data_IF_609152160636
#
_entry.id   IF_609152160636
#
_cell.length_a   1.000
_cell.length_b   1.000
_cell.length_c   1.000
_cell.angle_alpha   90.00
_cell.angle_beta   90.00
_cell.angle_gamma   90.00
#
_symmetry.space_group_name_H-M   'P 1'
#
loop_
_entity.id
_entity.type
_entity.pdbx_description
1 polymer ?
#
# COMPACT_ATOMS: atom_id res chain seq x y z
N UNK A 1 -23.94 0.12 2.50
CA UNK A 1 -22.94 0.54 3.66
C UNK A 1 -22.64 -0.85 4.42
N UNK A 2 -23.41 -1.53 4.97
CA UNK A 2 -23.30 -3.02 5.46
C UNK A 2 -21.72 -3.36 5.09
N UNK A 3 -22.17 -3.82 3.60
CA UNK A 3 -20.86 -4.74 3.12
C UNK A 3 -20.19 -3.89 3.07
N UNK A 4 -19.78 -2.76 2.69
CA UNK A 4 -18.66 -1.71 2.55
C UNK A 4 -17.77 -1.89 4.70
N UNK A 5 -19.05 -2.04 5.25
CA UNK A 5 -18.33 -1.86 6.70
C UNK A 5 -17.58 -3.36 7.59
N UNK A 6 -18.23 -4.39 6.93
CA UNK A 6 -17.49 -5.76 6.81
C UNK A 6 -16.00 -6.16 6.05
N UNK A 7 -16.03 -5.37 4.65
CA UNK A 7 -14.81 -5.63 4.44
C UNK A 7 -13.65 -4.74 5.33
N UNK A 8 -14.07 -3.72 5.68
CA UNK A 8 -13.64 -2.47 6.71
C UNK A 8 -13.41 -3.15 7.96
N UNK A 9 -13.59 -3.77 8.32
CA UNK A 9 -13.31 -4.95 9.27
C UNK A 9 -12.20 -6.05 9.36
N UNK A 10 -12.02 -6.09 7.70
CA UNK A 10 -10.84 -6.51 7.70
C UNK A 10 -9.14 -5.69 7.41
N UNK A 11 -9.39 -4.42 7.67
CA UNK A 11 -8.76 -3.13 7.18
C UNK A 11 -7.38 -2.87 7.65
N UNK A 12 -6.81 -1.68 7.24
CA UNK A 12 -5.33 -1.76 7.71
C UNK A 12 -5.00 -0.70 8.60
N UNK A 13 -6.17 -0.46 9.79
CA UNK A 13 -6.23 0.43 10.68
C UNK A 13 -6.40 -0.38 12.17
N UNK A 14 -5.77 -0.54 13.09
CA UNK A 14 -6.01 -0.89 14.32
C UNK A 14 -7.57 -0.97 14.77
N UNK A 15 -7.80 -1.74 15.88
CA UNK A 15 -9.32 -1.70 16.40
C UNK A 15 -10.41 -1.44 15.89
N UNK A 16 -10.54 -0.58 14.33
CA UNK A 16 -11.38 -0.63 13.22
C UNK A 16 -12.40 -1.95 13.03
N UNK A 17 -12.12 -2.69 12.98
CA UNK A 17 -12.90 -3.84 12.84
C UNK A 17 -13.76 -4.23 14.03
N UNK A 18 -13.36 -4.68 15.28
CA UNK A 18 -14.04 -4.22 16.37
C UNK A 18 -15.50 -3.08 16.28
N UNK A 19 -15.00 -1.59 16.36
CA UNK A 19 -15.97 -0.34 15.74
C UNK A 19 -16.71 -1.11 14.26
N UNK A 20 -16.12 -1.60 13.48
CA UNK A 20 -17.01 -1.86 12.55
C UNK A 20 -18.22 -2.93 12.76
N UNK A 21 -17.65 -3.98 13.38
CA UNK A 21 -19.14 -4.37 13.96
C UNK A 21 -19.92 -4.54 15.02
N UNK A 22 -19.55 -3.51 15.69
CA UNK A 22 -20.43 -2.99 16.70
C UNK A 22 -21.33 -2.07 16.03
N UNK A 23 -20.81 -1.42 14.94
CA UNK A 23 -21.94 -0.28 14.11
C UNK A 23 -22.68 -1.56 13.37
N UNK A 24 -22.10 -2.58 12.76
CA UNK A 24 -23.10 -3.58 12.07
C UNK A 24 -23.88 -3.85 13.07
N UNK A 25 -23.76 -4.09 14.15
CA UNK A 25 -24.78 -4.85 15.34
C UNK A 25 -25.92 -3.80 15.07
N UNK A 26 -25.50 -2.47 15.38
CA UNK A 26 -26.41 -1.60 15.87
C UNK A 26 -27.32 -1.04 14.38
N UNK A 27 -26.69 -1.33 12.75
CA UNK A 27 -27.68 -0.90 12.04
C UNK A 27 -28.73 -2.29 11.63
N UNK A 28 -28.00 -3.46 12.18
CA UNK A 28 -28.50 -4.70 12.01
C UNK A 28 -30.07 -4.70 12.61
N UNK A 29 -30.39 -3.95 13.88
CA UNK A 29 -31.41 -3.69 15.00
C UNK A 29 -32.06 -2.54 14.27
N UNK A 30 -31.94 -1.71 13.55
CA UNK A 30 -32.99 -0.15 12.65
C UNK A 30 -32.87 -0.93 11.35
N UNK A 31 -32.45 -1.56 10.60
CA UNK A 31 -32.51 -2.79 9.93
C UNK A 31 -33.72 -2.94 8.84
N UNK A 32 -34.96 -2.45 8.04
CA UNK A 32 -35.79 -3.57 7.92
C UNK A 32 -35.76 -4.88 7.64
N UNK A 33 -36.73 -5.59 7.85
CA UNK A 33 -36.41 -6.87 8.24
C UNK A 33 -36.09 -7.45 6.54
N UNK A 34 -36.65 -6.97 5.64
CA UNK A 34 -36.69 -7.64 3.80
C UNK A 34 -34.71 -7.14 3.79
N UNK A 35 -34.22 -6.11 3.96
CA UNK A 35 -33.43 -5.98 3.60
C UNK A 35 -32.40 -6.11 4.91
N UNK A 36 -32.32 -6.74 6.19
CA UNK A 36 -31.95 -7.69 6.48
C UNK A 36 -31.44 -8.86 6.17
N UNK A 37 -32.47 -9.49 5.45
CA UNK A 37 -32.44 -11.10 4.70
C UNK A 37 -31.62 -10.83 3.81
N UNK A 38 -31.89 -9.66 3.33
CA UNK A 38 -30.63 -10.01 1.85
C UNK A 38 -29.14 -9.67 2.21
N UNK A 39 -29.16 -8.67 3.28
CA UNK A 39 -27.40 -8.76 3.43
C UNK A 39 -26.87 -9.79 4.15
N UNK A 40 -27.78 -11.19 5.08
CA UNK A 40 -27.75 -12.18 5.68
C UNK A 40 -27.30 -12.78 4.25
N UNK A 41 -28.33 -13.05 3.50
CA UNK A 41 -28.16 -14.55 2.18
C UNK A 41 -26.66 -13.44 1.83
N UNK A 42 -26.24 -12.64 1.51
CA UNK A 42 -24.96 -11.99 0.70
C UNK A 42 -23.58 -12.49 1.86
N UNK A 43 -23.78 -12.41 3.32
CA UNK A 43 -22.96 -12.45 4.12
C UNK A 43 -22.64 -14.56 3.99
N UNK A 44 -23.49 -15.20 3.86
CA UNK A 44 -23.78 -16.63 4.17
C UNK A 44 -23.17 -17.31 2.68
N UNK A 45 -23.53 -16.37 1.67
CA UNK A 45 -22.79 -16.72 0.41
C UNK A 45 -21.59 -16.28 0.16
N UNK A 46 -20.77 -15.48 1.08
CA UNK A 46 -19.45 -14.74 1.05
C UNK A 46 -18.50 -15.34 1.95
N UNK A 47 -17.45 -15.99 1.33
CA UNK A 47 -16.42 -16.19 2.35
C UNK A 47 -15.39 -15.67 1.98
N UNK A 48 -14.79 -14.69 2.82
CA UNK A 48 -13.38 -13.37 2.63
C UNK A 48 -11.97 -14.99 2.85
N UNK A 49 -11.79 -14.45 1.73
CA UNK A 49 -10.24 -15.07 2.16
C UNK A 49 -9.06 -13.37 1.95
N UNK A 50 -8.44 -13.61 2.94
CA UNK A 50 -7.51 -12.72 3.60
C UNK A 50 -6.21 -12.69 3.13
N UNK A 51 -5.94 -12.79 1.67
CA UNK A 51 -4.45 -12.80 1.44
C UNK A 51 -3.33 -11.88 2.09
N UNK A 52 -2.46 -12.55 2.67
CA UNK A 52 -1.29 -11.62 3.12
C UNK A 52 -1.99 -10.65 4.52
N UNK A 53 -2.03 -10.86 5.63
CA UNK A 53 -1.89 -10.12 6.80
C UNK A 53 -0.89 -9.24 6.62
N UNK A 54 -0.97 -7.72 6.76
CA UNK A 54 0.15 -6.74 6.53
C UNK A 54 0.40 -7.22 8.60
N UNK A 55 1.20 -7.45 9.19
CA UNK A 55 0.84 -6.97 10.20
C UNK A 55 1.28 -5.72 10.64
N UNK A 56 1.52 -4.79 10.61
CA UNK A 56 1.77 -3.39 10.32
C UNK A 56 -0.17 -2.58 10.14
N UNK A 57 -0.65 -2.78 10.93
CA UNK A 57 -1.60 -2.09 11.47
C UNK A 57 -1.48 -0.19 12.36
N UNK A 58 -2.02 0.52 11.17
CA UNK A 58 -2.20 2.13 12.01
C UNK A 58 -2.47 1.88 12.82
N UNK A 59 -2.43 3.14 14.14
CA UNK A 59 -3.02 3.57 15.02
C UNK A 59 -4.38 4.49 14.49
N UNK A 60 -5.36 3.98 14.76
CA UNK A 60 -6.43 4.89 14.75
C UNK A 60 -5.86 6.72 15.12
N UNK A 61 -5.34 7.16 16.26
CA UNK A 61 -5.11 7.82 16.86
C UNK A 61 -4.34 8.96 15.95
N UNK A 62 -3.21 8.17 15.34
CA UNK A 62 -1.96 9.01 14.57
C UNK A 62 -3.08 9.43 12.87
N UNK A 63 -4.19 8.29 12.53
CA UNK A 63 -4.60 8.62 11.58
C UNK A 63 -5.73 9.77 11.50
N UNK A 64 -6.03 9.92 12.79
CA UNK A 64 -7.26 11.02 13.15
C UNK A 64 -6.85 11.93 13.35
N UNK A 65 -5.37 12.37 14.04
CA UNK A 65 -4.35 13.42 14.24
C UNK A 65 -4.00 13.99 13.17
N UNK A 66 -3.68 13.23 12.27
CA UNK A 66 -3.03 13.59 10.50
C UNK A 66 -4.66 14.20 9.83
N UNK A 67 -5.73 13.60 9.79
CA UNK A 67 -6.85 13.89 9.28
C UNK A 67 -7.34 15.46 9.52
N UNK A 68 -7.05 15.72 10.64
CA UNK A 68 -7.48 16.97 11.20
C UNK A 68 -6.43 18.29 11.22
N UNK A 69 -4.94 17.35 10.90
CA UNK A 69 -3.98 18.86 10.82
C UNK A 69 -4.27 18.74 9.50
N UNK A 70 -4.06 18.18 8.32
CA UNK A 70 -4.17 17.71 7.03
C UNK A 70 -5.90 19.05 6.72
N UNK A 71 -6.57 19.25 7.24
CA UNK A 71 -7.72 19.47 7.39
C UNK A 71 -7.77 21.14 7.68
N UNK A 72 -6.90 21.42 8.57
CA UNK A 72 -6.41 22.21 9.51
C UNK A 72 -5.19 23.48 9.06
N UNK A 73 -4.97 22.59 8.21
CA UNK A 73 -3.60 23.11 7.42
C UNK A 73 -2.42 23.48 8.84
N UNK A 74 -2.39 22.34 9.87
CA UNK A 74 -1.46 22.58 10.95
C UNK A 74 -0.15 21.47 10.97
N UNK A 75 0.77 21.82 11.66
CA UNK A 75 2.54 21.69 11.15
C UNK A 75 1.96 20.72 12.40
N UNK A 76 2.84 19.44 11.80
CA UNK A 76 2.42 17.98 12.77
C UNK A 76 4.71 17.62 12.82
N UNK A 77 4.69 17.20 14.17
CA UNK A 77 5.68 16.86 14.21
C UNK A 77 5.50 15.16 14.41
N UNK A 78 6.09 14.47 14.44
CA UNK A 78 6.46 13.16 14.33
C UNK A 78 7.87 12.31 14.48
N UNK A 79 7.69 11.16 15.05
CA UNK A 79 9.15 10.26 15.00
C UNK A 79 8.51 9.19 13.81
N UNK A 80 9.69 9.04 12.70
CA UNK A 80 9.80 8.36 11.71
C UNK A 80 10.68 7.31 11.43
N UNK A 81 10.51 6.27 11.31
CA UNK A 81 11.24 4.90 11.20
C UNK A 81 11.52 5.13 9.89
N UNK A 82 12.91 4.98 9.26
CA UNK A 82 13.20 4.75 7.96
C UNK A 82 13.28 3.07 7.56
N UNK A 83 13.49 2.56 5.93
CA UNK A 83 14.00 1.55 5.56
C UNK A 83 15.01 0.42 6.62
N UNK A 84 15.86 1.73 6.83
CA UNK A 84 16.95 1.19 7.22
C UNK A 84 17.05 0.80 9.15
N UNK A 85 15.90 1.21 9.93
CA UNK A 85 15.49 1.12 10.63
C UNK A 85 15.90 2.73 11.82
N UNK A 86 16.64 3.54 11.29
CA UNK A 86 16.46 4.55 11.90
C UNK A 86 15.77 5.57 12.05
N UNK A 87 15.47 5.82 13.05
CA UNK A 87 14.68 6.82 13.77
C UNK A 87 14.79 7.85 13.58
N UNK A 88 13.78 9.05 13.59
CA UNK A 88 13.84 10.53 12.72
C UNK A 88 12.87 11.35 12.72
N UNK A 89 13.25 12.45 13.79
CA UNK A 89 12.10 13.40 13.97
C UNK A 89 11.86 14.26 12.63
N UNK A 90 10.66 14.16 12.62
CA UNK A 90 10.10 15.07 11.14
C UNK A 90 9.28 16.42 11.50
N UNK A 91 9.25 17.25 10.82
CA UNK A 91 8.69 18.33 10.86
C UNK A 91 8.01 18.54 9.44
N UNK A 92 6.29 18.60 9.90
CA UNK A 92 5.54 17.91 8.38
C UNK A 92 4.72 19.29 8.08
N UNK A 93 4.16 19.77 7.24
CA UNK A 93 3.26 20.06 6.39
C UNK A 93 2.08 19.36 5.41
N UNK A 94 1.42 18.52 6.33
CA UNK A 94 0.36 17.40 5.76
C UNK A 94 -0.72 17.89 5.07
N UNK A 95 -0.83 17.41 3.65
CA UNK A 95 -1.53 17.63 2.66
C UNK A 95 -2.62 17.38 2.11
N UNK A 96 -2.51 15.10 2.00
CA UNK A 96 -3.65 14.78 2.04
C UNK A 96 -2.97 13.01 2.64
N UNK A 97 -4.25 12.10 2.96
CA UNK A 97 -3.81 10.86 3.33
C UNK A 97 -4.44 10.29 2.13
N UNK A 98 -3.70 8.82 1.43
CA UNK A 98 -4.03 7.66 0.16
C UNK A 98 -3.70 6.52 0.70
N UNK A 99 -4.42 6.15 0.32
CA UNK A 99 -4.53 4.56 1.01
C UNK A 99 -4.54 3.50 -0.23
N UNK A 100 -3.60 2.59 0.12
CA UNK A 100 -4.20 1.27 -1.48
C UNK A 100 -4.72 0.08 -0.82
N UNK A 101 -5.30 0.47 0.29
CA UNK A 101 -6.47 -0.78 0.47
C UNK A 101 -5.38 -1.30 1.64
N UNK A 102 -4.16 -1.56 1.37
CA UNK A 102 -3.66 -2.54 2.34
C UNK A 102 -2.51 -1.31 3.29
N UNK A 103 -2.07 -0.32 2.81
CA UNK A 103 -1.61 1.20 3.21
C UNK A 103 -2.06 1.91 3.71
N UNK A 104 -1.79 2.77 4.53
CA UNK A 104 -1.90 4.18 4.35
C UNK A 104 -0.64 5.20 4.45
N UNK A 105 -0.57 5.85 3.35
CA UNK A 105 0.67 7.13 3.14
C UNK A 105 0.02 8.86 3.36
N UNK A 106 1.09 9.39 3.95
CA UNK A 106 0.89 10.66 3.89
C UNK A 106 1.50 11.31 2.53
N UNK A 107 0.87 12.38 2.33
CA UNK A 107 1.44 13.42 1.12
C UNK A 107 1.84 14.56 1.89
N UNK A 108 3.13 14.92 2.05
CA UNK A 108 3.26 15.82 2.90
C UNK A 108 4.35 16.52 2.34
N UNK A 109 4.82 18.65 3.23
CA UNK A 109 6.07 18.79 2.62
C UNK A 109 6.82 18.48 4.32
N UNK A 110 8.27 17.93 3.83
CA UNK A 110 9.30 18.12 5.14
C UNK A 110 9.96 18.89 4.78
N UNK A 111 9.71 19.87 6.08
CA UNK A 111 10.26 20.94 6.39
C UNK A 111 11.70 21.05 6.81
N UNK A 112 12.36 19.41 7.15
CA UNK A 112 13.86 19.82 7.29
C UNK A 112 14.45 19.49 6.05
N UNK A 113 13.46 18.54 5.42
CA UNK A 113 14.92 18.29 3.56
C UNK A 113 14.25 19.31 3.03
N UNK A 114 13.40 20.64 3.21
CA UNK A 114 12.60 21.38 2.36
C UNK A 114 12.25 20.32 0.76
N UNK A 115 11.39 19.35 1.03
CA UNK A 115 10.92 18.62 -0.13
C UNK A 115 9.85 18.15 0.03
N UNK A 116 9.08 17.47 -0.94
CA UNK A 116 7.85 16.58 -0.99
C UNK A 116 8.17 15.03 -0.22
N UNK A 117 7.43 14.70 0.21
CA UNK A 117 7.58 13.19 0.96
C UNK A 117 6.32 12.48 0.75
N UNK A 118 6.51 11.12 0.46
CA UNK A 118 5.16 10.42 1.07
C UNK A 118 5.58 9.38 1.91
N UNK A 119 5.15 9.58 3.10
CA UNK A 119 5.41 8.67 4.40
C UNK A 119 4.50 7.64 4.73
N UNK A 120 4.73 6.52 4.84
CA UNK A 120 3.78 5.50 5.53
C UNK A 120 2.98 5.99 6.92
N UNK A 121 2.12 5.40 7.17
CA UNK A 121 1.38 5.88 8.59
C UNK A 121 2.14 4.82 9.73
N UNK A 122 2.18 3.33 8.72
CA UNK A 122 2.52 2.30 10.33
C UNK A 122 4.07 2.57 10.46
N UNK A 123 4.48 3.44 10.14
CA UNK A 123 6.41 3.93 10.47
C UNK A 123 6.32 5.09 10.81
N UNK A 124 5.23 5.80 11.21
CA UNK A 124 5.33 6.76 12.38
C UNK A 124 4.48 6.57 13.84
N UNK A 125 5.77 7.15 14.67
CA UNK A 125 5.08 7.78 16.01
C UNK A 125 5.20 8.60 16.57
N UNK A 126 4.51 8.83 17.96
CA UNK A 126 4.72 10.06 18.39
C UNK A 126 4.06 11.66 17.78
N UNK A 127 3.41 11.15 16.99
CA UNK A 127 2.81 11.88 16.02
C UNK A 127 1.61 13.14 16.33
N UNK A 128 2.02 14.57 16.75
CA UNK A 128 1.32 15.90 17.79
C UNK A 128 1.52 16.55 16.47
N UNK A 129 0.37 17.58 16.64
CA UNK A 129 -0.53 18.55 15.89
C UNK A 129 0.19 19.42 16.74
N UNK A 130 0.81 20.48 16.36
CA UNK A 130 1.12 21.78 17.17
C UNK A 130 0.35 22.82 17.29
N UNK A 131 -0.84 23.00 16.30
CA UNK A 131 -1.88 24.27 16.75
C UNK A 131 -1.32 26.06 16.16
N UNK A 132 -0.33 25.36 15.31
CA UNK A 132 -0.15 26.58 14.40
C UNK A 132 0.19 26.00 12.43
N UNK A 133 -0.39 26.66 11.59
CA UNK A 133 -0.96 26.90 10.59
C UNK A 133 0.30 27.23 10.13
N UNK A 134 0.27 26.19 8.61
CA UNK A 134 1.15 27.04 7.31
C UNK A 134 -0.05 27.26 6.30
N UNK A 135 0.49 27.93 5.42
CA UNK A 135 0.08 28.60 4.08
C UNK A 135 0.27 27.21 3.17
N UNK A 136 -0.79 26.81 2.55
CA UNK A 136 -0.52 25.54 1.47
C UNK A 136 0.20 26.19 0.83
N UNK A 137 1.17 25.20 -0.24
CA UNK A 137 1.87 25.45 -1.27
C UNK A 137 1.28 24.78 -2.39
N UNK A 138 1.33 25.07 -3.45
CA UNK A 138 0.82 24.39 -5.09
C UNK A 138 1.75 22.41 -4.80
N UNK A 139 0.20 21.63 -4.39
CA UNK A 139 0.50 20.54 -4.22
C UNK A 139 0.83 19.60 -5.28
N UNK A 140 1.78 18.21 -5.22
CA UNK A 140 1.69 17.52 -6.13
C UNK A 140 0.29 16.91 -6.69
N UNK A 141 0.08 16.36 -7.59
CA UNK A 141 -1.87 15.37 -7.43
C UNK A 141 -0.89 13.90 -6.30
N UNK A 142 -1.43 13.70 -5.25
CA UNK A 142 -1.07 12.88 -4.36
C UNK A 142 -1.31 11.53 -4.71
N UNK A 143 -2.33 11.08 -5.17
CA UNK A 143 -2.40 9.80 -5.72
C UNK A 143 -1.47 9.38 -7.16
N UNK A 144 -1.08 9.92 -7.81
CA UNK A 144 0.13 9.87 -8.44
C UNK A 144 1.26 9.99 -8.01
N UNK A 145 1.74 11.27 -6.90
CA UNK A 145 2.85 11.16 -6.34
C UNK A 145 3.19 9.73 -5.55
N UNK A 146 1.74 9.54 -4.44
CA UNK A 146 2.15 8.60 -3.97
C UNK A 146 2.28 7.05 -4.61
N UNK A 147 1.68 6.94 -5.71
CA UNK A 147 1.79 5.83 -6.70
C UNK A 147 3.50 5.79 -7.51
N UNK A 148 4.07 6.72 -7.84
CA UNK A 148 5.40 6.81 -7.97
C UNK A 148 6.47 6.39 -7.16
N UNK A 149 6.13 6.85 -5.63
CA UNK A 149 6.66 7.08 -4.42
C UNK A 149 6.40 5.34 -4.02
N UNK A 150 5.44 4.93 -4.26
CA UNK A 150 5.25 2.63 -3.74
C UNK A 150 5.91 2.03 -5.15
N UNK A 151 6.18 2.24 -6.29
CA UNK A 151 6.90 1.67 -7.42
C UNK A 151 8.20 2.15 -7.26
N UNK A 152 8.45 3.25 -6.69
CA UNK A 152 10.04 3.39 -6.82
C UNK A 152 10.86 3.70 -5.07
N UNK A 153 10.03 4.27 -4.42
CA UNK A 153 11.10 4.52 -3.65
C UNK A 153 10.46 3.70 -1.86
N UNK A 154 9.58 3.23 -1.56
CA UNK A 154 9.47 2.23 -0.24
C UNK A 154 10.27 1.27 -0.31
N UNK A 155 10.73 0.29 -1.18
CA UNK A 155 11.33 -1.02 -1.24
C UNK A 155 12.55 -0.83 -1.02
N UNK A 156 13.23 -1.87 -0.40
CA UNK A 156 14.78 -1.83 -0.24
C UNK A 156 15.51 -2.33 -1.42
N UNK A 157 14.61 -3.25 -2.51
CA UNK A 157 14.72 -3.33 -3.93
C UNK A 157 13.91 -2.83 -4.76
N UNK A 158 14.39 -1.92 -5.78
CA UNK A 158 13.93 -1.89 -6.93
C UNK A 158 14.05 -2.67 -8.04
N UNK A 159 13.10 -3.55 -8.21
CA UNK A 159 13.15 -4.42 -9.91
C UNK A 159 12.96 -3.33 -11.05
N UNK A 160 13.71 -3.87 -11.81
CA UNK A 160 13.44 -3.67 -13.32
C UNK A 160 13.45 -4.73 -14.02
N UNK A 161 12.40 -5.11 -15.05
CA UNK A 161 12.07 -6.78 -15.78
C UNK A 161 11.41 -6.17 -17.09
N UNK A 162 11.87 -6.57 -17.84
CA UNK A 162 11.66 -6.53 -19.43
C UNK A 162 10.98 -8.37 -19.64
N UNK A 163 9.31 -7.80 -19.59
CA UNK A 163 8.81 -8.88 -19.96
C UNK A 163 8.92 -8.43 -21.74
N UNK A 164 8.56 -9.89 -22.08
CA UNK A 164 8.37 -10.56 -23.78
C UNK A 164 7.17 -10.73 -23.77
N UNK A 165 6.42 -9.70 -23.89
CA UNK A 165 4.87 -9.13 -24.22
C UNK A 165 4.40 -7.87 -24.29
N UNK A 166 3.22 -7.82 -24.88
CA UNK A 166 2.56 -6.20 -24.85
C UNK A 166 2.51 -5.54 -23.82
N UNK A 167 2.65 -4.05 -23.39
CA UNK A 167 2.40 -3.60 -22.07
C UNK A 167 0.68 -4.05 -21.93
N UNK A 168 -0.14 -4.06 -22.60
CA UNK A 168 -1.82 -4.33 -22.18
C UNK A 168 -1.67 -5.92 -21.18
N UNK A 169 -1.08 -6.61 -21.96
CA UNK A 169 -1.15 -8.13 -21.78
C UNK A 169 -0.29 -8.41 -20.43
N UNK A 170 0.62 -7.60 -20.20
CA UNK A 170 1.32 -7.67 -19.01
C UNK A 170 0.83 -6.80 -17.87
N UNK A 171 0.06 -5.68 -18.00
CA UNK A 171 -0.80 -4.76 -16.65
C UNK A 171 -1.73 -5.44 -16.42
N UNK A 172 -2.53 -6.71 -17.30
CA UNK A 172 -3.54 -7.31 -16.37
C UNK A 172 -3.10 -8.01 -15.30
N UNK A 173 -2.03 -8.35 -15.33
CA UNK A 173 -1.72 -9.21 -14.17
C UNK A 173 -1.01 -8.16 -12.57
N UNK A 174 -1.37 -6.44 -12.95
CA UNK A 174 -0.64 -6.25 -11.96
C UNK A 174 -1.16 -4.95 -12.18
N UNK A 175 -1.63 -4.50 -10.19
CA UNK A 175 -2.74 -3.65 -10.06
C UNK A 175 -1.42 -2.06 -10.61
N UNK A 176 -1.79 -0.84 -11.07
CA UNK A 176 -1.08 0.60 -11.25
C UNK A 176 -0.55 1.23 -9.81
N UNK A 177 -0.85 0.23 -8.63
CA UNK A 177 0.11 0.80 -7.75
C UNK A 177 0.92 -0.07 -7.02
N UNK A 178 0.90 -1.27 -7.71
CA UNK A 178 2.06 -2.18 -7.49
C UNK A 178 3.40 -2.25 -8.49
N UNK A 179 2.78 -1.89 -9.84
CA UNK A 179 4.19 -1.84 -10.42
C UNK A 179 4.18 -0.43 -11.65
N UNK A 180 4.78 0.05 -12.25
CA UNK A 180 4.81 1.00 -13.45
C UNK A 180 5.34 -0.09 -14.73
N UNK A 181 4.94 0.10 -15.62
CA UNK A 181 4.96 -0.26 -16.87
C UNK A 181 5.07 0.40 -17.95
N UNK A 182 5.92 0.80 -19.12
CA UNK A 182 6.52 1.13 -20.06
C UNK A 182 6.18 0.23 -21.05
N UNK A 183 5.96 0.38 -22.60
CA UNK A 183 6.03 -0.16 -23.37
C UNK A 183 7.73 -0.26 -23.99
N UNK A 184 8.13 -1.48 -24.85
CA UNK A 184 9.43 -1.00 -25.02
C UNK A 184 9.44 -1.69 -26.20
N UNK A 185 8.60 -1.04 -27.02
CA UNK A 185 8.39 -1.78 -28.62
C UNK A 185 6.63 -2.54 -28.32
N UNK A 186 6.75 -3.25 -29.74
CA UNK A 186 5.41 -3.87 -29.69
C UNK A 186 4.97 -4.88 -28.98
N UNK A 187 6.27 -6.11 -28.99
CA UNK A 187 6.16 -7.09 -28.19
C UNK A 187 7.07 -7.21 -27.01
N UNK A 188 7.31 -5.92 -26.54
CA UNK A 188 7.90 -5.90 -25.12
C UNK A 188 7.70 -5.13 -24.61
N UNK A 189 7.23 -5.40 -22.69
CA UNK A 189 7.49 -3.59 -21.71
C UNK A 189 8.67 -4.00 -20.88
N UNK A 190 9.00 -3.24 -20.09
CA UNK A 190 10.09 -3.04 -18.97
C UNK A 190 8.83 -2.31 -17.61
N UNK A 191 9.07 -3.32 -16.97
CA UNK A 191 8.13 -3.45 -15.14
C UNK A 191 8.97 -2.63 -14.55
N UNK A 192 9.18 -1.85 -13.40
CA UNK A 192 9.36 -1.31 -12.27
C UNK A 192 8.69 -1.49 -11.10
N UNK A 193 8.93 -2.23 -10.26
CA UNK A 193 8.81 -2.56 -9.53
C UNK A 193 9.65 -2.62 -8.11
N UNK A 194 8.92 -2.40 -6.71
CA UNK A 194 9.85 -2.23 -5.64
C UNK A 194 9.51 -3.84 -4.62
N UNK A 195 10.09 -3.91 -3.82
CA UNK A 195 9.89 -5.47 -2.82
C UNK A 195 10.87 -5.36 -1.56
N UNK A 196 10.50 -5.26 -0.31
CA UNK A 196 11.71 -5.34 0.44
C UNK A 196 12.01 -6.90 1.10
N UNK A 197 11.48 -8.07 0.45
CA UNK A 197 12.24 -9.38 0.17
C UNK A 197 12.32 -9.92 -1.49
N UNK A 198 13.20 -10.03 -2.03
CA UNK A 198 13.41 -10.60 -3.52
C UNK A 198 12.72 -11.53 -3.66
N UNK A 199 12.94 -12.95 -3.07
CA UNK A 199 12.98 -14.21 -2.76
C UNK A 199 10.99 -13.96 -2.97
N UNK A 200 10.54 -13.44 -2.49
CA UNK A 200 8.84 -13.18 -2.33
C UNK A 200 8.38 -12.52 -3.57
N UNK A 201 9.28 -11.71 -4.27
CA UNK A 201 8.77 -11.07 -5.26
C UNK A 201 8.77 -12.08 -6.39
N UNK A 202 9.59 -13.11 -6.65
CA UNK A 202 9.70 -14.02 -7.87
C UNK A 202 8.50 -14.63 -8.10
N UNK A 203 7.46 -14.92 -7.71
CA UNK A 203 6.53 -15.73 -7.78
C UNK A 203 5.83 -14.57 -8.42
N UNK A 204 5.43 -13.27 -7.64
CA UNK A 204 4.72 -12.50 -8.62
C UNK A 204 4.97 -11.47 -9.39
N UNK A 205 6.58 -11.84 -9.87
CA UNK A 205 6.79 -11.52 -11.29
C UNK A 205 6.73 -12.65 -12.32
N UNK A 206 6.26 -13.87 -12.06
CA UNK A 206 6.27 -14.57 -12.72
C UNK A 206 4.90 -14.73 -13.32
N UNK A 207 3.59 -14.36 -12.46
CA UNK A 207 2.25 -14.26 -13.03
C UNK A 207 1.82 -13.91 -14.38
N UNK A 208 2.14 -12.84 -14.99
CA UNK A 208 1.90 -13.25 -16.42
C UNK A 208 1.85 -14.24 -17.37
N UNK A 209 2.86 -15.09 -16.78
CA UNK A 209 3.52 -16.97 -17.59
C UNK A 209 3.79 -16.25 -18.93
N UNK A 210 4.50 -15.23 -19.24
CA UNK A 210 5.67 -15.28 -20.21
C UNK A 210 6.52 -15.02 -19.58
N UNK A 211 7.41 -15.33 -21.07
CA UNK A 211 8.70 -14.97 -20.48
C UNK A 211 9.43 -13.75 -20.23
N UNK A 212 10.38 -13.36 -19.13
CA UNK A 212 11.04 -12.03 -18.83
C UNK A 212 12.47 -12.25 -18.55
N UNK A 213 12.97 -11.43 -17.63
CA UNK A 213 14.74 -10.68 -17.82
C UNK A 213 14.48 -9.95 -16.92
N UNK A 214 14.91 -10.13 -16.04
CA UNK A 214 15.40 -9.09 -14.57
C UNK A 214 16.68 -8.35 -15.12
N UNK A 215 16.51 -7.55 -15.53
CA UNK A 215 17.65 -6.06 -15.54
C UNK A 215 18.31 -5.83 -14.23
N UNK A 216 17.99 -5.62 -13.54
CA UNK A 216 18.14 -5.25 -11.97
C UNK A 216 17.07 -4.86 -10.72
N UNK A 217 17.96 -5.38 -9.93
CA UNK A 217 19.17 -5.10 -9.48
C UNK A 217 19.77 -6.90 -9.02
N UNK A 218 21.48 -7.07 -8.93
CA UNK A 218 21.58 -8.65 -9.33
C UNK A 218 20.96 -9.09 -7.60
N UNK A 219 20.55 -8.54 -6.95
CA UNK A 219 19.90 -9.46 -5.61
C UNK A 219 18.62 -10.48 -6.06
N UNK A 220 17.90 -9.70 -6.94
CA UNK A 220 16.65 -10.02 -7.66
C UNK A 220 17.16 -11.34 -8.48
N UNK A 221 17.79 -11.29 -9.04
CA UNK A 221 18.23 -11.88 -10.07
C UNK A 221 18.88 -13.40 -9.35
N UNK A 222 19.69 -12.99 -8.55
CA UNK A 222 20.09 -13.88 -7.03
C UNK A 222 19.22 -14.94 -6.82
N UNK A 223 18.15 -13.86 -6.29
CA UNK A 223 16.56 -14.75 -5.67
C UNK A 223 15.76 -15.69 -6.68
N UNK A 224 16.03 -14.78 -8.08
CA UNK A 224 15.99 -15.81 -9.08
C UNK A 224 15.64 -17.46 -9.47
N UNK A 225 17.29 -17.04 -9.09
CA UNK A 225 18.26 -18.64 -9.35
C UNK A 225 17.89 -19.50 -7.94
N UNK A 226 17.44 -18.83 -6.67
CA UNK A 226 17.45 -19.69 -5.50
C UNK A 226 16.11 -19.84 -5.57
N UNK A 227 15.27 -19.29 -5.66
CA UNK A 227 13.41 -20.04 -5.86
C UNK A 227 13.67 -20.90 -7.01
N UNK A 228 14.57 -21.05 -8.06
CA UNK A 228 14.40 -21.89 -9.20
C UNK A 228 14.68 -22.78 -9.02
N UNK A 229 16.04 -23.44 -8.27
CA UNK A 229 16.54 -24.37 -7.33
C UNK A 229 15.68 -24.85 -6.28
N UNK A 230 14.82 -24.21 -5.83
CA UNK A 230 14.10 -24.81 -5.22
C UNK A 230 12.90 -25.39 -5.67
N UNK A 231 12.20 -24.67 -6.37
CA UNK A 231 10.60 -25.37 -7.41
C UNK A 231 12.12 -26.59 -8.12
N UNK A 232 12.78 -26.84 -8.69
CA UNK A 232 13.50 -28.15 -9.19
C UNK A 232 13.46 -29.04 -8.08
N UNK A 233 13.76 -28.80 -7.10
CA UNK A 233 13.79 -29.68 -5.91
C UNK A 233 12.42 -30.70 -5.69
N UNK A 234 11.25 -29.88 -5.81
CA UNK A 234 10.38 -30.01 -5.44
C UNK A 234 9.36 -30.56 -6.59
N UNK A 235 10.09 -30.91 -7.37
CA UNK A 235 9.54 -31.99 -8.59
C UNK A 235 10.67 -33.26 -8.75
N UNK A 236 11.99 -32.87 -8.19
CA UNK A 236 12.74 -33.83 -8.03
C UNK A 236 11.71 -35.15 -7.31
N UNK A 237 11.85 -36.72 -7.56
CA UNK A 237 11.36 -37.51 -7.08
C UNK A 237 12.61 -38.49 -5.54
#
# INVERSE_FOLDING_TARGET
>A
MAVCLRVAAGGSVAGVGESALRALSKLDQVMPSRLRAQVAAVHDATTTLTYGQTDELVDPDILMTLARATRDHEHVAAEYVDRGGTTTDRRLEPYQLVTTGRRWYLLCFDRDRDDWRSLRLDRMSDVTAHGTTFRPREAPDAAQYVRRAITASPYRYIARVRYFASKESVAQCFSDASAEIEADGPHACIMTAGADDPERMVPWLAMPGVDFEVLEPPEVVAAVRTVVERLSRAISP
#
